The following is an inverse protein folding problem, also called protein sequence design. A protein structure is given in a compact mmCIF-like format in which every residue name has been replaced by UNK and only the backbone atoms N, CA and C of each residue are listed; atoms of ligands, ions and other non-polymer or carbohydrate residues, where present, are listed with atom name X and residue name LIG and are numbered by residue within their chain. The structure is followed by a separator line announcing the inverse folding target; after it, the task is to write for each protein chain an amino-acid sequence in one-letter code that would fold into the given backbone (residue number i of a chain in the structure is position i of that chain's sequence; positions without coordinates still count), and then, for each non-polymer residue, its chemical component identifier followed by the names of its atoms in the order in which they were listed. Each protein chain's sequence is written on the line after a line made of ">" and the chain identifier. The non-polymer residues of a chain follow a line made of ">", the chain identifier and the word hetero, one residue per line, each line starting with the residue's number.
data_IF_870488252975
#
_entry.id   IF_870488252975
#
_cell.length_a   1.000
_cell.length_b   1.000
_cell.length_c   1.000
_cell.angle_alpha   90.00
_cell.angle_beta   90.00
_cell.angle_gamma   90.00
#
_symmetry.space_group_name_H-M   'P 1'
#
loop_
_entity.id
_entity.type
_entity.pdbx_description
1 polymer ?
#
# COMPACT_ATOMS: atom_id res chain seq x y z
N UNK A 1 31.55 51.60 25.55
CA UNK A 1 31.99 50.46 25.01
C UNK A 1 31.11 49.72 25.03
N UNK A 2 29.43 49.45 23.83
CA UNK A 2 28.48 48.70 23.71
C UNK A 2 29.22 47.70 23.19
N UNK A 3 28.73 46.89 23.62
CA UNK A 3 29.44 45.15 22.88
C UNK A 3 27.79 44.26 23.15
N UNK A 4 27.54 44.35 21.70
CA UNK A 4 26.17 43.18 21.74
C UNK A 4 26.61 41.91 21.13
N UNK A 5 26.35 41.00 21.98
CA UNK A 5 26.59 39.52 21.88
C UNK A 5 25.49 38.94 21.03
N UNK A 6 25.64 38.51 20.01
CA UNK A 6 24.91 37.86 19.01
C UNK A 6 24.53 36.26 19.29
N UNK A 7 23.15 35.81 19.80
CA UNK A 7 23.20 34.73 19.82
C UNK A 7 23.03 34.18 18.53
N UNK A 8 24.11 33.26 18.13
CA UNK A 8 23.51 32.18 16.90
C UNK A 8 22.82 30.76 17.31
N UNK A 9 21.19 31.07 17.24
CA UNK A 9 20.62 29.72 17.03
C UNK A 9 20.95 29.23 15.92
N UNK A 10 21.14 27.91 16.14
CA UNK A 10 21.26 26.97 15.02
C UNK A 10 19.58 26.23 14.97
N UNK A 11 19.18 26.35 14.54
CA UNK A 11 17.41 25.80 14.27
C UNK A 11 17.80 25.10 13.14
N UNK A 12 17.88 23.56 13.66
CA UNK A 12 17.89 21.94 13.21
C UNK A 12 16.14 21.88 12.07
N UNK A 13 15.96 22.06 11.10
CA UNK A 13 15.04 21.74 10.39
C UNK A 13 15.22 20.07 9.74
N UNK A 14 14.24 19.50 10.93
CA UNK A 14 14.18 18.31 10.36
C UNK A 14 13.07 18.01 9.54
N UNK A 15 12.89 18.09 8.32
CA UNK A 15 12.21 17.52 7.03
C UNK A 15 11.63 16.01 7.32
N UNK A 16 10.45 16.30 8.13
CA UNK A 16 9.87 14.93 7.95
C UNK A 16 9.60 14.78 6.56
N UNK A 17 10.00 13.81 5.37
CA UNK A 17 9.15 13.62 3.88
C UNK A 17 7.87 12.54 4.42
N UNK A 18 6.24 13.08 4.60
CA UNK A 18 5.57 11.87 4.65
C UNK A 18 5.46 11.57 3.62
N UNK A 19 5.30 10.36 3.90
CA UNK A 19 5.17 9.12 2.67
C UNK A 19 3.69 9.14 2.40
N UNK A 20 3.15 10.11 1.69
CA UNK A 20 1.71 10.60 1.26
C UNK A 20 1.03 8.93 1.02
N UNK A 21 -0.04 8.23 1.73
CA UNK A 21 -0.76 7.32 1.82
C UNK A 21 -1.92 8.27 1.10
N UNK A 22 -2.25 7.68 -0.23
CA UNK A 22 -3.60 8.46 -0.89
C UNK A 22 -4.81 8.35 -0.51
N UNK A 23 -5.82 9.01 0.11
CA UNK A 23 -6.84 8.48 0.59
C UNK A 23 -8.19 8.73 -0.19
N UNK A 24 -8.98 8.12 -0.55
CA UNK A 24 -10.10 8.36 -1.03
C UNK A 24 -11.46 9.06 -0.33
N UNK A 25 -12.73 9.96 -1.07
CA UNK A 25 -13.82 9.93 -0.04
C UNK A 25 -14.49 8.61 0.48
N UNK A 26 -13.87 7.74 0.18
CA UNK A 26 -14.65 6.25 1.08
C UNK A 26 -14.12 5.51 1.74
N UNK A 27 -12.84 6.16 2.59
CA UNK A 27 -11.70 5.95 3.31
C UNK A 27 -10.98 4.88 3.32
N UNK A 28 -10.90 4.60 1.72
CA UNK A 28 -9.57 3.98 1.02
C UNK A 28 -8.44 4.62 1.20
N UNK A 29 -7.37 4.24 1.87
CA UNK A 29 -5.98 4.83 1.84
C UNK A 29 -5.26 4.13 1.25
N UNK A 30 -4.29 4.42 0.21
CA UNK A 30 -3.36 3.52 -0.31
C UNK A 30 -2.10 3.86 -0.76
N UNK A 31 -1.37 2.64 -0.35
CA UNK A 31 -0.04 3.19 -0.34
C UNK A 31 0.63 2.04 -1.55
N UNK A 32 1.87 2.29 -2.13
CA UNK A 32 2.66 1.53 -3.16
C UNK A 32 4.26 2.00 -3.77
N UNK A 33 4.73 1.24 -3.94
CA UNK A 33 5.98 1.35 -3.91
C UNK A 33 6.73 0.03 -4.32
N UNK A 34 7.51 0.65 -5.63
CA UNK A 34 8.32 -0.92 -6.10
C UNK A 34 7.55 -2.12 -5.96
N UNK A 35 6.57 -2.48 -6.72
CA UNK A 35 5.63 -3.99 -7.01
C UNK A 35 5.22 -3.86 -6.11
N UNK A 36 4.53 -3.61 -4.40
CA UNK A 36 4.44 -3.82 -2.90
C UNK A 36 3.23 -2.28 -3.75
N UNK A 37 2.17 -3.23 -3.01
CA UNK A 37 0.90 -2.12 -3.00
C UNK A 37 0.16 -2.87 -1.78
N UNK A 38 -0.41 -1.73 -0.36
CA UNK A 38 -0.95 -2.10 0.56
C UNK A 38 -2.15 -0.72 0.62
N UNK A 39 -3.34 -1.35 0.95
CA UNK A 39 -4.22 -0.43 1.65
C UNK A 39 -5.56 -0.69 2.73
N UNK A 40 -5.82 0.17 2.90
CA UNK A 40 -7.06 0.33 4.24
C UNK A 40 -7.85 0.80 4.44
N UNK A 41 -9.41 0.67 4.78
CA UNK A 41 -10.09 1.38 5.01
C UNK A 41 -10.90 1.59 6.55
N UNK A 42 -10.47 3.16 6.73
CA UNK A 42 -10.82 3.53 8.24
C UNK A 42 -12.28 3.42 8.62
N UNK A 43 -13.15 3.64 7.43
CA UNK A 43 -14.52 2.95 8.01
C UNK A 43 -14.91 1.39 8.44
N UNK A 44 -14.61 0.06 7.61
CA UNK A 44 -14.63 -0.57 8.14
C UNK A 44 -13.22 -1.46 8.74
N UNK A 45 -12.23 -0.64 8.50
CA UNK A 45 -10.86 -1.59 9.61
C UNK A 45 -10.34 -2.50 8.38
N UNK A 46 -10.81 -2.33 7.62
CA UNK A 46 -10.28 -3.89 6.48
C UNK A 46 -8.76 -3.40 5.67
N UNK A 47 -8.08 -4.03 5.53
CA UNK A 47 -6.81 -3.67 5.21
C UNK A 47 -6.26 -4.80 4.04
N UNK A 48 -6.01 -4.53 2.55
CA UNK A 48 -5.46 -5.30 1.76
C UNK A 48 -4.41 -5.06 1.50
N UNK A 49 -3.43 -5.89 0.84
CA UNK A 49 -1.56 -6.08 0.66
C UNK A 49 -1.69 -6.86 -0.84
N UNK A 50 -0.73 -6.02 -2.20
CA UNK A 50 -0.04 -7.04 -2.96
C UNK A 50 0.67 -7.08 -3.36
N UNK A 51 1.81 -7.97 -3.55
CA UNK A 51 3.26 -7.93 -3.89
C UNK A 51 3.58 -8.67 -5.43
N UNK A 52 4.13 -8.03 -6.64
CA UNK A 52 4.47 -8.52 -7.65
C UNK A 52 5.82 -9.04 -7.66
N UNK A 53 6.00 -10.17 -7.95
CA UNK A 53 7.53 -11.37 -8.40
C UNK A 53 7.17 -11.88 -9.49
N UNK A 54 7.95 -10.96 -10.64
CA UNK A 54 7.87 -11.27 -12.11
C UNK A 54 6.39 -11.13 -12.92
N UNK A 55 6.09 -12.49 -12.97
CA UNK A 55 4.50 -12.60 -13.88
C UNK A 55 3.72 -12.84 -12.83
N UNK A 56 3.91 -12.60 -11.44
CA UNK A 56 2.77 -13.17 -10.52
C UNK A 56 2.48 -12.30 -9.82
N UNK A 57 1.30 -11.70 -9.15
CA UNK A 57 1.21 -11.17 -7.86
C UNK A 57 0.68 -11.79 -7.31
N UNK A 58 0.52 -11.64 -5.92
CA UNK A 58 0.56 -12.23 -4.52
C UNK A 58 -0.51 -11.40 -3.41
N UNK A 59 -0.93 -11.93 -2.67
CA UNK A 59 -1.50 -10.58 -1.43
C UNK A 59 -3.01 -11.51 -0.80
N UNK A 60 -3.46 -10.15 -0.29
CA UNK A 60 -4.29 -10.59 1.23
C UNK A 60 -5.36 -10.15 0.57
N UNK A 61 -6.24 -11.04 0.44
CA UNK A 61 -7.94 -9.38 -0.04
C UNK A 61 -8.26 -8.83 1.94
N UNK A 62 -9.30 -8.10 1.54
CA UNK A 62 -10.09 -7.06 3.26
C UNK A 62 -10.35 -8.16 3.98
N UNK A 63 -10.47 -9.43 3.72
CA UNK A 63 -10.94 -10.65 4.65
C UNK A 63 -10.24 -11.49 5.55
N UNK A 64 -8.56 -11.06 4.75
CA UNK A 64 -7.75 -11.89 5.39
C UNK A 64 -7.16 -13.06 3.98
N UNK A 65 -7.99 -12.94 3.18
CA UNK A 65 -7.52 -14.06 2.29
C UNK A 65 -6.53 -14.06 1.51
N UNK A 66 -5.66 -14.86 1.07
CA UNK A 66 -4.61 -15.09 0.29
C UNK A 66 -5.22 -15.31 -0.66
N UNK A 67 -4.42 -14.22 -2.11
CA UNK A 67 -4.52 -14.89 -3.48
C UNK A 67 -3.45 -14.50 -4.13
N UNK A 68 -3.59 -15.24 -5.29
CA UNK A 68 -2.41 -14.96 -6.52
C UNK A 68 -3.12 -14.76 -7.47
N UNK A 69 -1.95 -14.46 -8.35
CA UNK A 69 -2.65 -13.78 -9.71
C UNK A 69 -1.27 -13.97 -10.48
N UNK A 70 -1.51 -14.86 -12.15
CA UNK A 70 -0.37 -14.53 -12.88
C UNK A 70 -0.97 -14.25 -14.39
N UNK A 71 -0.25 -12.93 -14.25
CA UNK A 71 -0.70 -12.10 -15.61
C UNK A 71 0.14 -13.02 -16.66
N UNK A 72 0.74 -14.08 -16.95
CA UNK A 72 0.83 -14.37 -18.24
C UNK A 72 -0.56 -15.39 -18.32
N UNK A 73 -0.84 -16.27 -17.58
CA UNK A 73 -1.76 -17.21 -18.27
C UNK A 73 -2.75 -16.79 -17.97
N UNK A 74 -3.18 -15.66 -16.90
CA UNK A 74 -4.50 -15.60 -16.85
C UNK A 74 -5.29 -15.41 -15.51
N UNK A 75 -4.47 -16.97 -14.80
CA UNK A 75 -4.88 -17.55 -13.81
C UNK A 75 -5.25 -16.25 -13.05
N UNK A 76 -6.15 -16.52 -11.84
CA UNK A 76 -5.92 -16.20 -10.17
C UNK A 76 -6.67 -17.40 -9.32
N UNK A 77 -6.34 -17.28 -8.49
CA UNK A 77 -6.83 -17.91 -7.26
C UNK A 77 -7.33 -17.56 -5.84
N UNK A 78 -7.85 -17.67 -5.23
CA UNK A 78 -8.15 -17.67 -3.66
C UNK A 78 -8.15 -18.24 -2.73
N UNK A 79 -7.11 -18.28 -2.19
CA UNK A 79 -7.06 -19.65 -1.13
C UNK A 79 -7.91 -19.74 0.06
N UNK A 80 -8.91 -18.45 0.39
CA UNK A 80 -9.41 -19.06 1.24
C UNK A 80 -10.80 -18.85 0.76
N UNK A 81 -11.32 -18.73 -0.25
CA UNK A 81 -12.57 -18.87 -0.99
C UNK A 81 -12.20 -19.80 -1.67
N UNK A 82 -11.60 -20.41 -2.56
CA UNK A 82 -11.31 -21.89 -3.39
C UNK A 82 -11.62 -20.70 -4.82
N UNK A 83 -11.70 -19.65 -5.37
CA UNK A 83 -12.78 -19.16 -6.11
C UNK A 83 -11.37 -19.52 -6.99
N UNK A 84 -11.67 -19.63 -8.34
CA UNK A 84 -10.53 -19.63 -9.22
C UNK A 84 -11.30 -18.85 -10.41
N UNK A 85 -10.36 -17.69 -11.44
CA UNK A 85 -10.29 -17.35 -12.64
C UNK A 85 -9.76 -17.39 -14.10
N UNK A 86 -10.15 -17.39 -14.50
CA UNK A 86 -8.87 -17.48 -15.98
C UNK A 86 -9.19 -15.97 -16.82
N UNK A 87 -8.53 -15.53 -17.15
CA UNK A 87 -8.51 -14.01 -17.55
C UNK A 87 -9.84 -13.09 -17.07
N UNK A 88 -10.60 -13.23 -15.66
CA UNK A 88 -11.79 -12.42 -15.37
C UNK A 88 -12.70 -13.77 -15.20
N UNK A 89 -12.60 -14.55 -15.95
CA UNK A 89 -13.85 -15.36 -16.46
C UNK A 89 -13.69 -16.43 -15.16
N UNK A 90 -15.19 -16.36 -13.91
CA UNK A 90 -15.04 -17.52 -13.09
C UNK A 90 -15.30 -18.90 -13.58
N UNK A 91 -14.51 -19.92 -13.18
CA UNK A 91 -14.73 -21.02 -12.97
C UNK A 91 -15.90 -22.34 -12.27
#
# INVERSE_FOLDING_TARGET
>A
MKIVGILIGAATLLASTSAFAKCDRYGNCYYGSGGYSSGYNSNTGSSWNSRSSGSTTYGTDSSGNSWSYNRNSGNYYNYGTGETRHRGNRW
#
